data_IF_325618138644
#
_entry.id   IF_325618138644
#
_cell.length_a   1.000
_cell.length_b   1.000
_cell.length_c   1.000
_cell.angle_alpha   90.00
_cell.angle_beta   90.00
_cell.angle_gamma   90.00
#
_symmetry.space_group_name_H-M   'P 1'
#
loop_
_entity.id
_entity.type
_entity.pdbx_description
1 polymer ?
#
# COMPACT_ATOMS: atom_id res chain seq x y z
N UNK A 1 49.86 -16.58 -13.15
CA UNK A 1 49.26 -15.45 -12.76
C UNK A 1 47.97 -15.57 -12.61
N UNK A 2 47.52 -15.38 -11.45
CA UNK A 2 45.77 -15.30 -11.20
C UNK A 2 45.57 -14.05 -10.99
N UNK A 3 44.70 -13.56 -11.64
CA UNK A 3 43.77 -12.60 -11.95
C UNK A 3 42.60 -12.48 -11.19
N UNK A 4 43.09 -11.96 -9.76
CA UNK A 4 41.74 -11.78 -8.74
C UNK A 4 40.98 -10.68 -8.67
N UNK A 5 39.52 -10.17 -9.92
CA UNK A 5 39.14 -9.08 -9.87
C UNK A 5 38.48 -8.57 -8.44
N UNK A 6 38.68 -7.80 -8.03
CA UNK A 6 37.89 -7.28 -6.71
C UNK A 6 36.74 -7.29 -6.90
N UNK A 7 35.51 -7.52 -6.25
CA UNK A 7 34.33 -7.09 -5.76
C UNK A 7 34.45 -6.15 -5.45
N UNK A 8 34.60 -4.94 -5.89
CA UNK A 8 34.04 -3.81 -5.30
C UNK A 8 32.57 -3.78 -4.64
N UNK A 9 32.52 -3.96 -3.36
CA UNK A 9 31.84 -3.52 -2.81
C UNK A 9 30.95 -2.17 -2.81
N UNK A 10 30.14 -1.58 -4.28
CA UNK A 10 29.37 -0.75 -3.83
C UNK A 10 28.56 -0.62 -3.30
N UNK A 11 28.71 0.50 -2.16
CA UNK A 11 27.39 0.78 -1.14
C UNK A 11 26.47 0.36 -1.49
N UNK A 12 25.05 -0.18 -1.13
CA UNK A 12 23.75 0.44 -1.85
C UNK A 12 23.76 1.59 -0.91
N UNK A 13 22.72 2.51 -1.31
CA UNK A 13 21.88 3.70 -0.67
C UNK A 13 20.79 3.08 -0.18
N UNK A 14 20.99 2.35 0.51
CA UNK A 14 19.55 1.34 1.08
C UNK A 14 19.18 1.70 2.47
N UNK A 15 17.99 1.99 2.66
CA UNK A 15 16.99 2.34 3.63
C UNK A 15 17.63 0.67 4.48
N UNK A 16 17.54 1.93 6.12
CA UNK A 16 17.67 1.03 7.20
C UNK A 16 17.04 -0.50 7.07
N UNK A 17 18.05 -1.51 7.19
CA UNK A 17 18.45 -2.98 6.96
C UNK A 17 17.28 -3.79 8.53
N UNK A 18 16.44 -2.87 9.31
CA UNK A 18 15.62 -3.07 10.03
C UNK A 18 14.45 -4.09 9.30
N UNK A 19 13.77 -3.09 8.31
CA UNK A 19 12.46 -3.67 7.55
C UNK A 19 12.40 -5.25 6.83
N UNK A 20 13.90 -5.83 6.31
CA UNK A 20 14.39 -7.18 5.97
C UNK A 20 14.13 -8.39 6.85
N UNK A 21 14.28 -7.80 8.14
CA UNK A 21 14.31 -9.09 9.19
C UNK A 21 12.63 -9.14 9.71
N UNK A 22 11.60 -8.22 9.80
CA UNK A 22 10.35 -8.91 9.61
C UNK A 22 9.52 -9.72 8.34
N UNK A 23 10.03 -8.99 7.06
CA UNK A 23 9.64 -10.12 6.52
C UNK A 23 10.22 -11.20 5.67
N UNK A 24 11.60 -11.99 6.91
CA UNK A 24 11.55 -12.99 7.10
C UNK A 24 10.66 -14.14 8.08
N UNK A 25 9.84 -13.55 8.41
CA UNK A 25 8.80 -14.39 9.42
C UNK A 25 8.04 -14.71 8.88
N UNK A 26 7.97 -15.16 7.37
CA UNK A 26 6.69 -15.89 6.83
C UNK A 26 5.59 -15.02 6.90
N UNK A 27 4.30 -15.66 6.05
CA UNK A 27 3.24 -14.96 5.57
C UNK A 27 2.42 -14.61 6.61
N UNK A 28 2.05 -14.70 7.96
CA UNK A 28 1.72 -14.27 8.70
C UNK A 28 2.42 -13.01 9.28
N UNK A 29 3.17 -11.88 9.29
CA UNK A 29 3.78 -10.85 8.73
C UNK A 29 3.78 -10.34 8.15
N UNK A 30 4.01 -10.63 6.93
CA UNK A 30 4.31 -9.44 5.50
C UNK A 30 2.71 -9.53 5.19
N UNK A 31 1.73 -10.09 5.40
CA UNK A 31 0.42 -10.26 4.85
C UNK A 31 -0.80 -9.45 6.03
N UNK A 32 -0.10 -8.90 7.22
CA UNK A 32 -0.52 -8.34 8.40
C UNK A 32 -1.15 -7.17 7.65
N UNK A 33 -0.80 -6.43 7.35
CA UNK A 33 -1.21 -4.90 6.46
C UNK A 33 -0.79 -4.67 5.13
N UNK A 34 -1.60 -4.11 4.48
CA UNK A 34 -1.06 -3.65 3.17
C UNK A 34 0.08 -2.50 3.12
N UNK A 35 0.67 -1.78 4.10
CA UNK A 35 1.91 -1.31 4.30
C UNK A 35 3.07 -2.25 4.51
N UNK A 36 3.09 -3.26 4.89
CA UNK A 36 4.02 -4.45 5.61
C UNK A 36 3.94 -5.22 4.52
N UNK A 37 3.03 -5.62 3.76
CA UNK A 37 2.85 -6.37 2.44
C UNK A 37 3.41 -5.63 1.34
N UNK A 38 3.54 -4.32 0.97
CA UNK A 38 4.19 -3.80 -0.25
C UNK A 38 5.71 -3.50 0.32
N UNK A 39 5.72 -3.37 1.58
CA UNK A 39 7.27 -3.27 2.05
C UNK A 39 8.03 -4.28 1.84
N UNK A 40 7.46 -5.64 2.08
CA UNK A 40 8.24 -6.96 2.14
C UNK A 40 7.90 -7.60 0.05
N UNK A 41 7.18 -6.59 -0.52
CA UNK A 41 6.94 -7.33 -2.19
C UNK A 41 5.93 -8.15 -2.15
N UNK A 42 5.22 -8.71 -0.99
CA UNK A 42 4.75 -9.40 -0.67
C UNK A 42 2.45 -9.59 -1.35
N UNK A 43 2.84 -7.92 -1.80
CA UNK A 43 1.29 -7.73 -1.68
C UNK A 43 0.43 -8.51 -2.76
N UNK A 44 1.08 -8.79 -3.96
CA UNK A 44 0.48 -9.82 -4.73
C UNK A 44 0.15 -11.16 -4.00
N UNK A 45 1.01 -11.55 -3.20
CA UNK A 45 0.85 -13.25 -2.66
C UNK A 45 -0.45 -12.77 -1.47
N UNK A 46 -0.42 -11.60 -0.84
CA UNK A 46 -1.45 -11.19 0.04
C UNK A 46 -2.77 -11.60 -0.65
N UNK A 47 -2.95 -10.58 -1.46
CA UNK A 47 -3.98 -10.17 -2.14
C UNK A 47 -4.74 -11.49 -2.41
N UNK A 48 -4.25 -12.02 -3.28
CA UNK A 48 -4.76 -13.67 -3.75
C UNK A 48 -4.78 -14.84 -3.07
N UNK A 49 -4.00 -14.98 -1.99
CA UNK A 49 -3.86 -15.84 -1.31
C UNK A 49 -4.60 -15.97 0.36
N UNK A 50 -4.69 -15.13 0.79
CA UNK A 50 -4.47 -14.56 2.19
C UNK A 50 -6.18 -14.00 2.06
N UNK A 51 -6.15 -12.84 1.81
CA UNK A 51 -7.23 -11.75 2.03
C UNK A 51 -8.59 -12.07 0.84
N UNK A 52 -8.18 -12.70 -0.18
CA UNK A 52 -9.09 -12.74 -1.14
C UNK A 52 -10.47 -13.60 -0.59
N UNK A 53 -10.01 -14.31 1.07
CA UNK A 53 -11.32 -15.21 1.18
C UNK A 53 -12.22 -14.02 2.50
N UNK A 54 -13.77 -13.89 2.09
CA UNK A 54 -14.43 -13.26 2.80
C UNK A 54 -14.62 -13.31 4.03
N UNK A 55 -14.09 -12.62 5.10
CA UNK A 55 -14.30 -12.79 6.90
C UNK A 55 -15.52 -12.34 6.79
N UNK A 56 -16.72 -11.07 6.07
CA UNK A 56 -17.53 -11.01 6.56
C UNK A 56 -18.42 -11.38 5.46
N UNK A 57 -19.68 -11.52 5.29
CA UNK A 57 -21.14 -11.33 4.22
C UNK A 57 -20.61 -10.06 3.56
N UNK A 58 -20.27 -10.49 2.30
CA UNK A 58 -19.76 -9.59 1.13
C UNK A 58 -20.92 -8.47 0.79
N UNK A 59 -20.57 -7.44 0.08
CA UNK A 59 -21.17 -6.25 -0.45
C UNK A 59 -21.99 -7.05 -1.64
N UNK A 60 -23.51 -6.95 -1.55
CA UNK A 60 -24.19 -7.86 -2.84
C UNK A 60 -23.18 -7.11 -3.94
N UNK A 61 -23.06 -7.81 -5.19
CA UNK A 61 -22.44 -7.85 -6.48
C UNK A 61 -22.45 -6.62 -6.84
N UNK A 62 -23.74 -5.95 -7.41
CA UNK A 62 -23.91 -5.35 -8.06
C UNK A 62 -24.11 -3.58 -7.18
N UNK A 63 -23.88 -4.09 -5.58
CA UNK A 63 -23.57 -2.81 -5.27
C UNK A 63 -21.86 -2.30 -5.17
N UNK A 64 -21.43 -3.66 -5.36
CA UNK A 64 -19.93 -3.75 -5.00
C UNK A 64 -19.29 -3.16 -6.82
N UNK A 65 -20.10 -3.60 -7.69
CA UNK A 65 -19.69 -2.58 -8.86
C UNK A 65 -19.38 -1.38 -9.11
N UNK A 66 -21.15 -0.88 -8.73
CA UNK A 66 -21.84 0.39 -8.89
C UNK A 66 -20.32 1.35 -8.07
N UNK A 67 -19.94 0.62 -6.74
CA UNK A 67 -18.76 1.61 -5.81
C UNK A 67 -17.79 1.64 -6.36
N UNK A 68 -17.37 0.59 -7.00
CA UNK A 68 -15.91 0.57 -7.62
C UNK A 68 -15.69 1.01 -9.34
N UNK A 69 -17.03 1.38 -9.63
CA UNK A 69 -16.98 2.02 -11.31
C UNK A 69 -17.14 3.62 -10.77
N UNK A 70 -18.22 4.26 -9.33
CA UNK A 70 -17.74 5.30 -9.00
C UNK A 70 -16.41 5.61 -8.78
N UNK A 71 -15.78 5.03 -7.72
CA UNK A 71 -14.36 5.17 -7.15
C UNK A 71 -13.37 5.25 -8.21
N UNK A 72 -13.43 4.40 -9.93
CA UNK A 72 -12.67 4.57 -10.75
C UNK A 72 -13.08 5.43 -11.52
N UNK A 73 -14.00 6.24 -11.22
CA UNK A 73 -13.98 7.23 -12.30
C UNK A 73 -14.03 8.72 -11.52
N UNK A 74 -13.90 8.64 -10.68
CA UNK A 74 -12.48 9.71 -9.45
C UNK A 74 -11.32 9.77 -9.79
N UNK A 75 -10.93 8.52 -9.64
CA UNK A 75 -9.05 8.34 -10.22
C UNK A 75 -9.10 8.66 -11.60
N UNK A 76 -9.83 8.46 -12.62
CA UNK A 76 -9.66 9.14 -14.21
C UNK A 76 -9.77 10.40 -14.74
N UNK A 77 -10.43 11.14 -13.73
CA UNK A 77 -10.29 12.63 -13.82
C UNK A 77 -8.48 12.67 -13.71
N UNK A 78 -8.49 13.62 -14.59
CA UNK A 78 -6.86 13.97 -14.64
C UNK A 78 -5.88 14.78 -13.45
N UNK A 79 -6.15 14.29 -12.46
CA UNK A 79 -5.97 14.70 -11.18
C UNK A 79 -4.50 13.78 -10.92
N UNK A 80 -3.72 14.63 -10.80
CA UNK A 80 -2.10 14.48 -10.35
C UNK A 80 -2.16 13.61 -8.82
N UNK A 81 -1.06 12.39 -8.76
CA UNK A 81 -1.53 11.71 -7.43
C UNK A 81 -1.26 12.57 -6.40
N UNK A 82 -0.52 13.80 -6.39
CA UNK A 82 -0.79 14.75 -5.41
C UNK A 82 -1.84 15.68 -5.32
N UNK A 83 -2.82 15.63 -6.29
CA UNK A 83 -4.04 16.49 -5.94
C UNK A 83 -4.94 14.95 -5.20
N UNK A 84 -4.99 14.07 -5.46
CA UNK A 84 -5.68 12.97 -4.74
C UNK A 84 -5.24 12.80 -3.62
N UNK A 85 -3.74 12.97 -3.14
CA UNK A 85 -3.11 12.97 -1.94
C UNK A 85 -3.60 13.98 -1.02
N UNK A 86 -4.06 15.03 -1.64
CA UNK A 86 -4.34 16.56 -0.70
C UNK A 86 -5.90 16.94 -0.72
N UNK A 87 -6.76 15.73 -2.03
CA UNK A 87 -8.10 15.77 -1.68
C UNK A 87 -8.56 14.94 -0.18
N UNK A 88 -7.77 13.68 0.01
CA UNK A 88 -8.27 12.71 1.02
C UNK A 88 -7.50 13.02 2.10
N UNK A 89 -6.90 14.32 2.37
CA UNK A 89 -6.25 14.86 3.68
C UNK A 89 -7.22 15.84 3.98
N UNK A 90 -7.22 16.76 2.94
CA UNK A 90 -8.42 17.48 3.38
C UNK A 90 -9.94 16.66 3.83
N UNK A 91 -10.43 15.53 3.17
CA UNK A 91 -11.43 14.92 3.66
C UNK A 91 -11.41 14.35 5.44
N UNK A 92 -9.86 14.18 5.76
CA UNK A 92 -9.83 13.65 6.99
C UNK A 92 -9.63 15.12 7.68
N UNK A 93 -9.90 15.92 7.11
CA UNK A 93 -9.78 17.63 8.78
C UNK A 93 -11.22 17.68 8.42
N UNK A 94 -12.43 16.97 8.22
CA UNK A 94 -13.77 17.19 8.12
C UNK A 94 -14.32 16.23 9.44
N UNK A 95 -13.12 15.42 9.59
CA UNK A 95 -13.44 14.40 11.31
C UNK A 95 -13.81 15.55 12.57
N UNK A 96 -14.60 15.14 13.43
CA UNK A 96 -15.00 16.56 14.67
C UNK A 96 -13.87 15.96 15.83
N UNK A 97 -13.49 14.71 15.32
CA UNK A 97 -12.12 14.32 16.85
C UNK A 97 -10.96 14.26 16.42
N UNK A 98 -9.73 15.16 17.13
CA UNK A 98 -8.52 15.10 16.50
C UNK A 98 -7.43 13.69 16.24
N UNK A 99 -7.81 12.86 17.15
CA UNK A 99 -7.18 11.76 16.80
C UNK A 99 -7.84 10.71 15.69
N UNK A 100 -9.01 10.88 15.04
CA UNK A 100 -9.44 10.29 13.85
C UNK A 100 -8.99 11.10 12.87
N UNK A 101 -9.14 12.34 12.83
CA UNK A 101 -8.21 13.24 12.11
C UNK A 101 -6.98 13.02 11.95
N UNK A 102 -5.77 12.40 12.72
CA UNK A 102 -4.60 11.93 12.59
C UNK A 102 -4.54 10.50 12.21
N UNK A 103 -4.81 10.10 12.56
CA UNK A 103 -5.17 8.41 12.45
C UNK A 103 -5.91 8.39 11.14
N UNK A 104 -6.36 9.17 10.13
CA UNK A 104 -7.03 9.41 9.03
C UNK A 104 -6.03 9.51 7.83
N UNK A 105 -5.43 10.86 8.27
CA UNK A 105 -4.25 11.45 7.19
C UNK A 105 -3.06 10.03 7.23
N UNK A 106 -2.57 9.61 8.26
CA UNK A 106 -1.40 8.72 8.62
C UNK A 106 -1.85 7.72 8.06
N UNK A 107 -3.17 6.82 7.71
CA UNK A 107 -3.69 5.69 6.38
C UNK A 107 -3.73 6.09 5.21
N UNK A 108 -3.91 7.73 4.91
CA UNK A 108 -3.67 7.86 3.30
C UNK A 108 -2.44 8.28 3.33
N UNK A 109 -1.35 8.69 3.89
CA UNK A 109 -0.44 8.54 3.73
C UNK A 109 0.32 7.23 3.80
N UNK A 110 -0.10 6.33 4.21
CA UNK A 110 0.30 5.22 4.39
C UNK A 110 0.28 4.17 2.85
N UNK A 111 -0.82 4.24 3.08
CA UNK A 111 -1.35 3.21 1.47
C UNK A 111 -1.86 3.53 0.00
N UNK A 112 -2.28 4.94 0.17
CA UNK A 112 -2.35 5.73 -1.46
C UNK A 112 -0.97 5.37 -2.28
N UNK A 113 -0.28 5.99 -1.94
CA UNK A 113 1.00 5.69 -2.84
C UNK A 113 0.84 4.32 -3.37
N UNK A 114 1.07 2.90 -2.07
CA UNK A 114 0.43 1.47 -2.72
C UNK A 114 -0.29 1.41 -3.08
N UNK A 115 -1.69 1.92 -3.11
CA UNK A 115 -3.09 1.48 -4.25
C UNK A 115 -2.73 2.42 -4.94
N UNK A 116 -2.21 3.49 -5.70
CA UNK A 116 -1.79 4.18 -7.10
C UNK A 116 -0.81 3.14 -7.92
N UNK A 117 -0.12 2.68 -6.85
CA UNK A 117 1.13 1.67 -7.35
C UNK A 117 0.59 0.29 -8.39
N UNK A 118 -0.42 0.05 -7.21
CA UNK A 118 -1.39 -1.16 -8.00
C UNK A 118 -2.43 -0.73 -8.81
N UNK A 119 -2.95 0.44 -9.40
CA UNK A 119 -3.94 0.75 -9.79
C UNK A 119 -3.18 1.02 -11.22
N UNK A 120 -2.25 1.60 -11.28
CA UNK A 120 -1.13 2.01 -12.58
C UNK A 120 -0.55 1.00 -13.47
N UNK A 121 -0.43 -0.07 -12.45
CA UNK A 121 0.18 -1.40 -13.49
C UNK A 121 1.82 -1.77 -13.49
#
# INVERSE_FOLDING_TARGET
ALLVLPCVLGSPRGSPVLGLKECTKGSAVWCQDVKTASDCGALKHCLQTVWNKPAVKSLPCDICKDVIVAAGSMLKDNGTEEEILENLEKTCDWLPNPNLTASCKQMVDAYLPVILDMIKG
#
